data_IF_152024593801
#
_entry.id   IF_152024593801
#
_cell.length_a   1.000
_cell.length_b   1.000
_cell.length_c   1.000
_cell.angle_alpha   90.00
_cell.angle_beta   90.00
_cell.angle_gamma   90.00
#
_symmetry.space_group_name_H-M   'P 1'
#
loop_
_entity.id
_entity.type
_entity.pdbx_description
1 polymer ?
#
# COMPACT_ATOMS: atom_id res chain seq x y z
N UNK A 1 -11.62 -1.46 3.40
CA UNK A 1 -11.54 0.50 3.82
C UNK A 1 -13.13 0.18 4.74
N UNK A 2 -14.41 -0.60 3.90
CA UNK A 2 -15.34 -0.05 5.02
C UNK A 2 -15.55 -0.44 6.01
N UNK A 3 -15.25 -1.72 7.00
CA UNK A 3 -15.01 -1.28 8.26
C UNK A 3 -14.25 -0.53 9.13
N UNK A 4 -13.28 0.05 8.20
CA UNK A 4 -12.27 1.42 8.64
C UNK A 4 -13.73 2.76 8.79
N UNK A 5 -14.22 2.68 7.78
CA UNK A 5 -15.17 4.04 7.80
C UNK A 5 -16.32 4.08 8.59
N UNK A 6 -16.53 2.94 8.69
CA UNK A 6 -17.69 2.74 10.15
C UNK A 6 -17.20 2.69 11.19
N UNK A 7 -15.79 3.05 11.60
CA UNK A 7 -15.43 3.25 12.77
C UNK A 7 -14.81 4.56 13.06
N UNK A 8 -14.85 5.56 11.49
CA UNK A 8 -14.07 6.89 11.67
C UNK A 8 -12.26 6.52 11.47
N UNK A 9 -12.24 5.41 11.51
CA UNK A 9 -10.61 4.92 11.25
C UNK A 9 -9.91 4.99 9.69
N UNK A 10 -8.96 5.66 10.02
CA UNK A 10 -7.98 5.72 8.35
C UNK A 10 -7.23 4.20 8.50
N UNK A 11 -7.38 3.94 6.84
CA UNK A 11 -7.30 2.66 6.35
C UNK A 11 -5.71 2.86 5.85
N UNK A 12 -4.27 2.29 6.58
CA UNK A 12 -2.96 2.66 6.35
C UNK A 12 -2.47 1.29 5.69
N UNK A 13 -2.07 0.75 4.68
CA UNK A 13 -1.55 -0.29 4.13
C UNK A 13 0.19 -0.48 3.50
N UNK A 14 0.41 -1.69 4.39
CA UNK A 14 1.77 -1.59 3.27
C UNK A 14 2.38 -2.89 2.74
N UNK A 15 2.67 -2.31 1.81
CA UNK A 15 3.05 -2.68 0.14
C UNK A 15 3.97 -3.50 0.28
N UNK A 16 5.14 -3.29 0.83
CA UNK A 16 6.64 -3.52 0.77
C UNK A 16 7.30 -4.99 0.19
N UNK A 17 5.97 -6.03 0.37
CA UNK A 17 6.23 -7.27 -0.44
C UNK A 17 5.35 -7.64 -1.77
N UNK A 18 4.20 -6.74 -1.83
CA UNK A 18 3.28 -6.69 -2.55
C UNK A 18 3.48 -5.94 -3.68
N UNK A 19 3.90 -4.57 -3.69
CA UNK A 19 3.73 -4.16 -5.22
C UNK A 19 4.92 -4.40 -5.64
N UNK A 20 4.37 -4.39 -7.23
CA UNK A 20 5.27 -4.64 -8.22
C UNK A 20 5.06 -6.47 -8.50
N UNK A 21 4.85 -6.97 -7.40
CA UNK A 21 4.40 -8.83 -7.22
C UNK A 21 3.33 -9.14 -7.98
N UNK A 22 2.07 -8.48 -7.18
CA UNK A 22 0.73 -8.71 -6.69
C UNK A 22 -0.25 -7.46 -7.53
N UNK A 23 -1.51 -7.75 -8.27
CA UNK A 23 -2.13 -6.49 -8.21
C UNK A 23 -2.69 -5.66 -7.21
N UNK A 24 -2.63 -4.32 -6.93
CA UNK A 24 -3.27 -3.79 -5.60
C UNK A 24 -4.34 -2.95 -6.13
N UNK A 25 -5.81 -3.16 -5.80
CA UNK A 25 -6.46 -2.41 -6.08
C UNK A 25 -6.84 -1.38 -4.86
N UNK A 26 -6.16 -0.07 -4.59
CA UNK A 26 -6.20 0.55 -3.51
C UNK A 26 -7.78 0.98 -3.64
N UNK A 27 -7.78 1.87 -4.41
CA UNK A 27 -9.28 2.91 -4.38
C UNK A 27 -10.77 1.72 -4.43
N UNK A 28 -10.58 0.59 -4.85
CA UNK A 28 -11.89 -0.62 -4.60
C UNK A 28 -11.60 -0.69 -3.51
N UNK A 29 -10.11 -1.28 -2.59
CA UNK A 29 -10.21 -1.79 -1.54
C UNK A 29 -10.62 -0.56 0.17
N UNK A 30 -10.90 0.53 -0.86
CA UNK A 30 -10.82 1.67 0.22
C UNK A 30 -9.90 2.09 1.03
N UNK A 31 -8.49 2.21 0.57
CA UNK A 31 -7.47 2.21 1.40
C UNK A 31 -7.42 3.67 1.22
N UNK A 32 -6.58 4.51 2.87
CA UNK A 32 -6.41 5.87 2.43
C UNK A 32 -5.40 6.69 2.53
N UNK A 33 -3.59 5.87 3.37
CA UNK A 33 -2.93 5.55 2.53
C UNK A 33 -1.72 4.31 2.31
N UNK A 34 -1.40 4.12 1.28
CA UNK A 34 -0.35 2.92 1.03
C UNK A 34 0.88 3.40 1.05
N UNK A 35 2.14 2.64 1.07
CA UNK A 35 3.55 2.66 1.01
C UNK A 35 4.00 1.11 0.76
N UNK A 36 5.43 1.57 0.59
CA UNK A 36 6.17 0.47 -0.02
C UNK A 36 7.51 0.69 0.09
N UNK A 37 8.39 -0.13 -0.62
CA UNK A 37 9.74 -0.12 -0.50
C UNK A 37 10.12 -0.19 -1.83
N UNK A 38 11.58 0.01 -2.39
CA UNK A 38 12.01 0.03 -4.14
C UNK A 38 12.55 -1.42 -3.66
N UNK A 39 12.93 -2.18 -3.08
CA UNK A 39 14.15 -3.41 -2.73
C UNK A 39 12.86 -4.71 -2.31
N UNK A 40 12.01 -4.58 -2.72
CA UNK A 40 11.37 -5.83 -2.89
C UNK A 40 10.53 -6.39 -4.70
N UNK A 41 9.37 -6.19 -4.55
CA UNK A 41 8.80 -6.59 -6.08
C UNK A 41 8.86 -5.22 -6.94
N UNK A 42 9.86 -4.38 -6.59
CA UNK A 42 10.19 -3.17 -7.65
C UNK A 42 11.59 -3.90 -8.02
N UNK A 43 12.19 -4.45 -7.26
CA UNK A 43 13.66 -4.58 -7.71
C UNK A 43 14.58 -3.62 -7.89
N UNK A 44 14.70 -2.06 -6.97
CA UNK A 44 15.37 -1.70 -7.23
C UNK A 44 16.40 -1.12 -5.98
N UNK A 45 17.43 -0.35 -5.61
CA UNK A 45 18.34 -0.17 -4.67
C UNK A 45 17.51 0.04 -3.61
N UNK A 46 17.84 -0.26 -2.15
CA UNK A 46 17.01 0.15 -1.06
C UNK A 46 17.41 1.35 -1.07
N UNK A 47 16.14 2.39 0.20
CA UNK A 47 16.30 3.44 0.37
C UNK A 47 15.05 4.41 -0.60
N UNK A 48 13.99 4.33 -1.37
CA UNK A 48 12.91 4.72 -1.72
C UNK A 48 11.65 4.64 -0.99
N UNK A 49 10.70 5.30 -0.26
CA UNK A 49 9.41 4.83 -0.02
C UNK A 49 8.19 4.91 -0.71
N UNK A 50 7.87 4.69 -1.74
CA UNK A 50 6.74 4.86 -2.93
C UNK A 50 5.71 4.90 -1.75
N UNK A 51 4.95 6.45 -1.65
CA UNK A 51 3.59 6.67 -1.54
C UNK A 51 2.72 7.05 -2.06
N UNK A 52 1.19 6.84 -1.90
CA UNK A 52 -0.16 7.25 -2.51
C UNK A 52 -1.37 7.35 -1.64
#
# INVERSE_FOLDING_TARGET
>A
GDLCRAHDCLLLLDTVTSLGGVPLKLDEAKVDLAYSCSQKGLSCPPGLGPFT
#
